data_IF_763956252020
#
_entry.id   IF_763956252020
#
_cell.length_a   1.000
_cell.length_b   1.000
_cell.length_c   1.000
_cell.angle_alpha   90.00
_cell.angle_beta   90.00
_cell.angle_gamma   90.00
#
_symmetry.space_group_name_H-M   'P 1'
#
loop_
_entity.id
_entity.type
_entity.pdbx_description
1 polymer ?
#
# COMPACT_ATOMS: atom_id res chain seq x y z
N UNK A 1 -6.11 13.20 7.53
CA UNK A 1 -6.44 11.88 6.74
C UNK A 1 -5.10 11.10 6.93
N UNK A 2 -4.55 9.89 7.51
CA UNK A 2 -3.14 9.22 8.47
C UNK A 2 -2.52 9.23 6.45
N UNK A 3 -3.37 8.73 5.70
CA UNK A 3 -2.49 8.59 3.89
C UNK A 3 -2.03 9.97 3.34
N UNK A 4 -2.56 11.34 3.63
CA UNK A 4 -1.90 12.22 3.16
C UNK A 4 -0.53 12.85 4.66
N UNK A 5 -0.22 12.47 5.38
CA UNK A 5 0.73 12.71 6.29
C UNK A 5 1.83 11.92 5.26
N UNK A 6 1.27 10.48 5.63
CA UNK A 6 2.48 8.86 4.66
C UNK A 6 2.81 10.01 3.06
N UNK A 7 1.82 10.78 2.04
CA UNK A 7 2.36 11.40 1.11
C UNK A 7 3.11 12.50 1.35
N UNK A 8 3.35 13.08 2.17
CA UNK A 8 3.87 14.44 2.84
C UNK A 8 5.17 13.89 3.64
N UNK A 9 5.44 12.75 4.06
CA UNK A 9 6.56 12.26 4.55
C UNK A 9 7.48 11.75 3.48
N UNK A 10 6.61 10.92 2.44
CA UNK A 10 7.58 10.53 1.43
C UNK A 10 7.64 11.57 0.37
N UNK A 11 7.35 13.05 0.60
CA UNK A 11 7.58 13.79 -0.33
C UNK A 11 8.67 14.67 0.41
N UNK A 12 8.83 14.47 1.88
CA UNK A 12 10.06 15.00 2.68
C UNK A 12 11.04 13.85 2.89
N UNK A 13 10.75 13.06 1.72
CA UNK A 13 11.93 11.93 1.74
C UNK A 13 12.04 10.60 2.72
N UNK A 14 11.07 10.81 3.48
CA UNK A 14 11.20 9.59 4.78
C UNK A 14 10.59 8.66 4.04
N UNK A 15 11.71 7.43 4.06
CA UNK A 15 10.93 5.94 3.58
C UNK A 15 10.04 5.29 4.56
N UNK A 16 8.79 5.08 3.86
CA UNK A 16 7.72 4.83 4.62
C UNK A 16 7.62 3.26 4.36
N UNK A 17 7.50 2.26 5.05
CA UNK A 17 6.84 0.70 5.24
C UNK A 17 5.81 0.37 5.64
N UNK A 18 5.42 -0.65 5.23
CA UNK A 18 4.51 -1.56 5.72
C UNK A 18 4.63 -1.92 7.23
N UNK A 19 3.66 -2.08 8.24
CA UNK A 19 3.71 -3.44 9.53
C UNK A 19 5.16 -3.97 8.97
N UNK A 20 5.55 -4.19 10.27
CA UNK A 20 6.88 -5.44 10.32
C UNK A 20 6.98 -6.17 11.85
N UNK A 21 6.78 -7.51 11.84
CA UNK A 21 7.20 -7.89 12.74
C UNK A 21 8.34 -7.95 14.11
N UNK A 22 8.99 -7.62 13.59
CA UNK A 22 10.81 -7.09 13.77
C UNK A 22 10.82 -5.81 14.10
N UNK A 23 9.98 -4.48 13.61
CA UNK A 23 10.23 -2.81 13.75
C UNK A 23 9.16 -2.42 14.71
N UNK A 24 7.81 -2.56 13.73
CA UNK A 24 6.66 -1.76 13.77
C UNK A 24 6.15 -1.90 15.43
N UNK A 25 5.69 -0.90 16.35
CA UNK A 25 4.63 -0.98 17.41
C UNK A 25 3.85 -0.96 17.57
N UNK A 26 2.59 -0.68 18.20
CA UNK A 26 1.06 -0.53 18.24
C UNK A 26 0.47 0.43 17.08
N UNK A 27 1.41 1.90 17.43
CA UNK A 27 1.26 3.04 16.98
C UNK A 27 2.53 3.13 15.71
N UNK A 28 2.53 3.87 14.64
CA UNK A 28 3.41 4.09 13.96
C UNK A 28 4.85 4.43 14.56
N UNK A 29 6.02 3.54 14.18
CA UNK A 29 7.42 3.73 14.48
C UNK A 29 8.52 4.29 13.26
N UNK A 30 8.96 5.17 13.93
CA UNK A 30 10.61 5.65 13.46
C UNK A 30 11.36 4.73 13.72
N UNK A 31 12.40 3.90 12.80
CA UNK A 31 13.86 3.30 13.64
C UNK A 31 14.70 3.04 11.86
N UNK A 32 15.87 3.36 12.22
CA UNK A 32 16.83 3.59 10.82
C UNK A 32 16.10 4.26 9.63
N UNK A 33 15.82 5.52 10.00
CA UNK A 33 14.96 6.63 9.20
C UNK A 33 14.04 6.07 8.44
N UNK A 34 13.37 4.86 8.54
CA UNK A 34 12.34 4.16 8.17
C UNK A 34 10.91 4.63 8.74
N UNK A 35 10.04 5.31 8.17
CA UNK A 35 8.84 5.41 9.47
C UNK A 35 7.62 3.87 9.24
N UNK A 36 7.67 3.00 9.74
CA UNK A 36 7.07 1.69 9.90
C UNK A 36 5.77 2.03 10.26
N UNK A 37 4.94 1.42 9.38
CA UNK A 37 3.42 1.31 9.88
C UNK A 37 3.10 0.38 10.97
N UNK A 38 2.16 1.25 11.81
CA UNK A 38 1.98 0.57 13.32
C UNK A 38 1.18 -0.92 13.03
N UNK A 39 1.56 -1.69 13.69
CA UNK A 39 1.08 -3.63 13.90
C UNK A 39 -0.70 -2.77 13.86
N UNK A 40 -0.98 -2.20 14.80
CA UNK A 40 -2.57 -1.53 15.34
C UNK A 40 -3.49 -1.12 13.87
N UNK A 41 -2.73 -0.85 12.82
CA UNK A 41 -3.36 -0.72 11.44
C UNK A 41 -3.68 -2.29 10.94
N UNK A 42 -3.26 -3.08 11.37
CA UNK A 42 -3.48 -4.70 10.57
C UNK A 42 -5.12 -4.89 10.99
N UNK A 43 -5.78 -4.88 9.87
CA UNK A 43 -7.25 -5.19 10.01
C UNK A 43 -7.72 -6.65 10.24
N UNK A 44 -8.30 -7.15 11.65
CA UNK A 44 -8.16 -8.27 12.60
C UNK A 44 -7.34 -8.88 13.01
N UNK A 45 -6.08 -7.89 13.32
CA UNK A 45 -5.23 -8.12 14.68
C UNK A 45 -5.41 -8.05 15.83
N UNK A 46 -5.36 -8.71 16.71
CA UNK A 46 -6.18 -8.49 18.11
C UNK A 46 -5.27 -8.03 18.80
N UNK A 47 -5.62 -6.56 19.55
CA UNK A 47 -4.03 -5.79 20.65
C UNK A 47 -3.22 -6.68 21.25
N UNK A 48 -3.68 -7.97 21.77
CA UNK A 48 -2.76 -8.50 22.43
C UNK A 48 -2.12 -9.98 21.33
N UNK A 49 -2.38 -9.93 20.48
CA UNK A 49 -1.31 -10.49 19.43
C UNK A 49 -0.04 -9.25 19.05
N UNK A 50 -0.06 -8.12 19.15
CA UNK A 50 0.61 -7.02 19.09
C UNK A 50 1.53 -6.67 19.96
N UNK A 51 1.10 -7.21 21.49
CA UNK A 51 1.62 -6.95 22.49
C UNK A 51 2.74 -8.05 22.46
N UNK A 52 2.40 -8.97 22.25
CA UNK A 52 3.09 -10.49 22.12
C UNK A 52 4.11 -10.47 21.10
N UNK A 53 3.87 -9.87 20.01
CA UNK A 53 4.58 -9.48 18.70
C UNK A 53 5.58 -8.53 19.78
N UNK A 54 5.50 -7.81 19.76
CA UNK A 54 6.69 -6.59 20.43
C UNK A 54 7.62 -7.37 21.19
N UNK A 55 6.98 -8.23 22.40
CA UNK A 55 7.68 -8.95 23.81
C UNK A 55 8.78 -9.56 23.41
N UNK A 56 8.04 -10.48 21.79
CA UNK A 56 9.05 -11.49 21.73
C UNK A 56 9.91 -11.55 20.89
N UNK A 57 9.49 -10.46 19.84
CA UNK A 57 10.77 -10.52 18.74
C UNK A 57 12.28 -10.05 19.47
N UNK A 58 13.03 -9.91 18.30
CA UNK A 58 12.68 -10.58 16.96
C UNK A 58 12.66 -11.59 16.32
N UNK A 59 11.94 -12.25 15.22
CA UNK A 59 12.00 -13.34 14.60
C UNK A 59 12.72 -13.66 13.42
N UNK A 60 13.20 -14.85 12.81
CA UNK A 60 13.99 -15.47 11.82
C UNK A 60 12.98 -16.01 10.61
N UNK A 61 12.17 -16.39 10.92
CA UNK A 61 11.36 -16.74 10.14
C UNK A 61 9.85 -16.97 10.69
N UNK A 62 8.60 -17.51 9.82
CA UNK A 62 7.87 -17.91 10.17
C UNK A 62 7.10 -19.08 11.34
N UNK A 63 7.94 -19.71 10.85
CA UNK A 63 7.92 -20.55 12.27
C UNK A 63 8.29 -20.41 13.68
N UNK A 64 9.32 -19.57 13.38
CA UNK A 64 9.45 -18.74 14.58
C UNK A 64 9.07 -18.10 15.22
N UNK A 65 7.84 -17.29 14.95
CA UNK A 65 6.78 -16.51 15.11
C UNK A 65 5.65 -17.48 15.58
N UNK A 66 5.41 -18.01 14.94
CA UNK A 66 4.56 -19.21 15.29
C UNK A 66 4.75 -20.01 16.74
N UNK A 67 6.14 -19.88 17.21
CA UNK A 67 6.47 -21.07 18.09
C UNK A 67 6.34 -19.97 19.04
N UNK A 68 6.51 -18.82 19.11
CA UNK A 68 6.43 -17.93 20.63
C UNK A 68 5.15 -16.93 20.76
N UNK A 69 4.33 -16.98 19.38
CA UNK A 69 3.25 -16.22 19.52
C UNK A 69 2.31 -17.05 19.15
N UNK A 70 0.92 -17.14 19.99
CA UNK A 70 -0.42 -17.83 19.82
C UNK A 70 -1.24 -16.43 18.58
N UNK A 71 -0.87 -17.27 17.35
CA UNK A 71 -1.50 -16.21 16.43
C UNK A 71 -2.82 -16.96 15.37
N UNK A 72 -4.25 -16.52 15.50
CA UNK A 72 -5.40 -16.85 14.90
C UNK A 72 -4.77 -17.20 13.43
N UNK A 73 -5.51 -17.92 12.75
CA UNK A 73 -5.19 -18.39 11.13
C UNK A 73 -5.41 -16.82 10.56
N UNK A 74 -6.23 -16.31 10.64
CA UNK A 74 -6.75 -15.30 9.50
C UNK A 74 -6.20 -13.86 10.33
N UNK A 75 -4.97 -14.13 11.87
CA UNK A 75 -4.04 -12.86 11.75
C UNK A 75 -3.18 -13.11 11.49
N UNK A 76 -2.44 -14.50 11.13
CA UNK A 76 -1.00 -15.01 10.22
C UNK A 76 -1.61 -14.94 8.69
N UNK A 77 -2.68 -15.06 8.39
CA UNK A 77 -2.93 -14.69 6.88
C UNK A 77 -2.61 -13.15 6.20
N UNK A 78 -3.51 -12.25 6.99
CA UNK A 78 -3.71 -11.04 7.25
C UNK A 78 -1.67 -10.17 7.49
N UNK A 79 -1.25 -10.82 8.37
CA UNK A 79 0.13 -10.46 9.02
C UNK A 79 1.29 -10.51 7.30
N UNK A 80 0.87 -11.64 6.80
CA UNK A 80 1.71 -12.07 5.38
C UNK A 80 0.86 -11.25 4.18
N UNK A 81 0.04 -11.35 4.08
CA UNK A 81 -0.42 -10.69 3.12
C UNK A 81 -0.17 -8.95 3.47
N UNK A 82 -0.31 -8.21 4.55
CA UNK A 82 0.04 -6.91 4.69
C UNK A 82 1.65 -6.22 4.19
N UNK A 83 1.90 -7.76 4.52
CA UNK A 83 4.08 -7.56 4.37
C UNK A 83 4.37 -7.64 5.69
N UNK A 84 3.80 -7.63 6.92
CA UNK A 84 4.10 -8.06 8.08
C UNK A 84 5.41 -8.89 8.54
N UNK A 85 5.71 -9.60 7.48
CA UNK A 85 6.49 -10.85 7.60
C UNK A 85 7.70 -10.40 6.08
N UNK A 86 7.79 -9.83 5.02
CA UNK A 86 8.48 -8.94 4.22
C UNK A 86 10.06 -9.55 5.08
N UNK A 87 10.56 -10.33 4.13
CA UNK A 87 12.02 -10.62 4.09
C UNK A 87 12.52 -12.02 6.02
N UNK A 88 10.81 -12.72 5.90
CA UNK A 88 10.81 -13.69 6.50
C UNK A 88 10.93 -14.76 6.06
N UNK A 89 10.80 -14.86 4.63
CA UNK A 89 10.31 -15.95 3.44
C UNK A 89 10.83 -15.45 2.36
N UNK A 90 10.47 -16.29 1.38
CA UNK A 90 10.58 -15.83 -0.14
C UNK A 90 10.11 -15.02 -0.79
N UNK A 91 8.65 -14.98 -0.45
CA UNK A 91 7.60 -14.37 -0.81
C UNK A 91 6.40 -14.00 0.24
N UNK A 92 5.54 -13.56 -0.39
CA UNK A 92 3.91 -13.62 0.75
C UNK A 92 3.18 -15.06 0.47
N UNK A 93 3.58 -15.70 -0.90
CA UNK A 93 2.98 -16.40 -1.78
C UNK A 93 3.56 -17.61 -0.76
N UNK A 94 4.44 -17.75 -0.66
CA UNK A 94 5.61 -18.92 -0.54
C UNK A 94 5.17 -18.99 1.52
N UNK A 95 4.97 -18.03 2.22
CA UNK A 95 4.66 -17.49 3.26
C UNK A 95 3.24 -18.22 3.66
N UNK A 96 2.15 -17.92 2.65
CA UNK A 96 0.64 -18.54 2.68
C UNK A 96 0.85 -19.44 2.50
N UNK A 97 1.84 -20.37 1.46
CA UNK A 97 1.46 -21.68 1.12
C UNK A 97 2.01 -22.35 2.52
N UNK A 98 3.17 -22.19 3.43
CA UNK A 98 4.14 -23.05 4.35
C UNK A 98 2.91 -22.46 5.86
N UNK A 99 1.89 -21.54 5.28
CA UNK A 99 1.05 -21.01 7.10
C UNK A 99 0.43 -22.53 6.85
N UNK A 100 -0.16 -22.39 5.46
CA UNK A 100 -0.63 -23.72 5.43
C UNK A 100 -0.67 -24.74 5.55
N UNK A 101 0.83 -25.36 5.44
CA UNK A 101 1.43 -26.22 5.29
C UNK A 101 1.44 -26.70 6.56
N UNK A 102 1.66 -25.96 7.85
CA UNK A 102 2.04 -25.69 9.27
C UNK A 102 0.60 -26.44 9.88
N UNK A 103 -0.13 -25.39 9.75
CA UNK A 103 -2.06 -25.91 9.65
C UNK A 103 -2.42 -27.21 9.84
N UNK A 104 -2.14 -28.17 8.57
CA UNK A 104 -2.36 -29.20 8.23
C UNK A 104 -1.62 -30.22 9.01
N UNK A 105 0.01 -29.94 9.00
CA UNK A 105 0.30 -30.91 9.84
C UNK A 105 0.19 -30.83 11.55
N UNK A 106 -0.53 -30.10 11.73
CA UNK A 106 -0.85 -29.32 13.13
C UNK A 106 -2.36 -30.15 13.53
N UNK A 107 -3.01 -30.09 12.35
CA UNK A 107 -4.49 -31.27 12.76
C UNK A 107 -4.27 -32.75 12.67
N UNK A 108 -2.64 -32.62 11.81
CA UNK A 108 -3.07 -34.27 12.14
C UNK A 108 -2.13 -34.90 12.87
N UNK A 109 -2.69 -35.54 13.89
CA UNK A 109 -1.27 -36.26 14.62
C UNK A 109 -0.60 -37.08 14.34
N UNK A 110 0.55 -36.80 14.17
CA UNK A 110 2.15 -38.02 13.83
C UNK A 110 1.24 -39.28 12.72
N UNK A 111 1.49 -39.02 11.37
CA UNK A 111 2.35 -40.48 11.19
C UNK A 111 2.75 -40.33 9.39
N UNK A 112 4.31 -40.39 8.99
CA UNK A 112 4.80 -41.07 7.64
C UNK A 112 4.36 -40.14 6.97
N UNK A 113 4.77 -39.80 5.66
CA UNK A 113 5.65 -40.11 4.58
C UNK A 113 6.69 -39.26 4.57
N UNK A 114 8.05 -39.21 4.61
CA UNK A 114 9.43 -38.41 3.93
C UNK A 114 9.05 -38.25 2.61
N UNK A 115 9.46 -36.88 2.61
CA UNK A 115 10.46 -36.43 0.96
C UNK A 115 10.15 -37.64 -0.20
N UNK A 116 8.86 -36.85 -1.28
CA UNK A 116 9.56 -36.94 -2.05
C UNK A 116 8.78 -35.67 -3.05
N UNK A 117 9.52 -34.41 -3.03
CA UNK A 117 10.55 -34.58 -4.21
C UNK A 117 9.85 -33.56 -5.35
N UNK A 118 10.35 -32.34 -4.78
CA UNK A 118 9.37 -31.07 -5.58
C UNK A 118 8.82 -30.19 -5.01
N UNK A 119 9.99 -29.37 -4.19
CA UNK A 119 9.46 -28.10 -3.92
C UNK A 119 9.41 -27.23 -5.60
N UNK A 120 7.62 -27.16 -5.50
CA UNK A 120 7.41 -26.60 -6.44
C UNK A 120 7.27 -25.14 -6.38
N UNK A 121 8.26 -24.54 -6.45
CA UNK A 121 8.65 -23.08 -6.09
C UNK A 121 7.15 -22.26 -6.55
N UNK A 122 6.40 -21.88 -5.03
CA UNK A 122 5.34 -21.20 -5.28
C UNK A 122 5.66 -19.61 -6.32
N UNK A 123 5.19 -19.91 -6.86
CA UNK A 123 5.20 -18.57 -7.85
C UNK A 123 5.17 -17.49 -7.05
N UNK A 124 5.96 -16.23 -6.56
CA UNK A 124 5.86 -15.22 -6.11
C UNK A 124 4.42 -14.22 -6.26
N UNK A 125 3.59 -13.53 -5.59
CA UNK A 125 2.27 -12.67 -5.84
C UNK A 125 3.04 -11.73 -7.16
N UNK A 126 1.78 -11.54 -7.95
CA UNK A 126 2.17 -9.66 -8.70
C UNK A 126 2.17 -9.27 -7.70
N UNK A 127 2.55 -7.65 -8.04
CA UNK A 127 2.52 -6.04 -8.02
C UNK A 127 1.13 -5.58 -7.19
N UNK A 128 0.07 -6.21 -8.45
CA UNK A 128 -1.52 -5.99 -8.37
C UNK A 128 -1.74 -6.75 -6.94
N UNK A 129 -1.24 -7.76 -6.53
CA UNK A 129 -2.14 -9.10 -6.05
C UNK A 129 -1.36 -8.02 -4.51
N UNK A 130 -0.32 -7.73 -4.14
CA UNK A 130 -0.01 -7.39 -3.30
C UNK A 130 -0.42 -5.84 -2.69
N UNK A 131 -0.59 -4.94 -3.47
CA UNK A 131 -1.58 -3.46 -3.41
C UNK A 131 -3.06 -4.01 -3.34
N UNK A 132 -3.76 -4.59 -3.77
CA UNK A 132 -5.24 -5.12 -3.46
C UNK A 132 -5.10 -5.73 -1.94
N UNK A 133 -3.77 -6.90 -1.35
CA UNK A 133 -4.33 -7.75 -0.13
C UNK A 133 -3.84 -5.74 0.91
N UNK A 134 -3.20 -5.20 0.40
CA UNK A 134 -2.85 -4.36 1.18
C UNK A 134 -3.86 -3.41 1.79
N UNK A 135 -4.44 -2.70 0.28
CA UNK A 135 -5.66 -2.21 0.42
C UNK A 135 -6.78 -2.69 1.23
N UNK A 136 -6.56 -4.01 1.25
CA UNK A 136 -7.72 -4.66 1.87
C UNK A 136 -7.59 -4.90 3.59
N UNK A 137 -5.92 -4.88 3.93
CA UNK A 137 -5.96 -4.98 5.56
C UNK A 137 -5.73 -3.76 6.09
N UNK A 138 -4.64 -2.68 5.10
CA UNK A 138 -4.35 -1.73 5.53
C UNK A 138 -5.20 -0.45 5.50
N UNK A 139 -6.06 -0.70 4.37
CA UNK A 139 -6.98 0.64 3.58
C UNK A 139 -6.40 1.24 2.95
N UNK A 140 -5.19 0.95 2.37
CA UNK A 140 -4.56 1.74 1.14
C UNK A 140 -3.11 1.06 1.06
N UNK A 141 -2.77 0.95 -0.36
CA UNK A 141 -1.38 0.63 -0.87
C UNK A 141 -0.02 0.92 -0.06
N UNK A 142 1.04 0.45 0.84
CA UNK A 142 1.86 1.19 1.57
C UNK A 142 3.56 0.60 0.67
N UNK A 143 3.73 -0.73 -0.12
CA UNK A 143 4.81 -1.07 -0.29
C UNK A 143 5.02 -0.90 -1.95
N UNK A 144 4.33 -0.13 -2.50
CA UNK A 144 4.48 0.91 -3.60
C UNK A 144 3.06 1.79 -3.62
N UNK A 145 3.29 2.35 -5.03
CA UNK A 145 2.83 3.02 -5.62
C UNK A 145 2.05 2.49 -6.72
N UNK A 146 0.12 2.51 -6.65
CA UNK A 146 -0.39 1.72 -7.61
C UNK A 146 -0.10 2.22 -9.07
N UNK A 147 0.42 3.71 -9.40
CA UNK A 147 0.85 3.88 -10.68
C UNK A 147 1.88 3.41 -11.18
N UNK A 148 2.79 2.48 -10.73
CA UNK A 148 3.47 1.86 -10.62
C UNK A 148 2.94 0.64 -11.78
N UNK A 149 2.06 0.39 -11.48
CA UNK A 149 1.24 -0.92 -12.30
C UNK A 149 1.00 -0.49 -13.54
N UNK A 150 0.99 0.76 -14.16
CA UNK A 150 0.47 1.49 -15.26
C UNK A 150 2.17 1.45 -16.13
N UNK A 151 2.74 1.92 -15.08
CA UNK A 151 4.01 2.69 -15.65
C UNK A 151 4.39 2.57 -17.11
N UNK A 152 4.27 1.66 -18.01
CA UNK A 152 4.52 1.53 -19.60
C UNK A 152 3.29 1.92 -20.01
N UNK A 153 2.12 2.26 -19.74
CA UNK A 153 0.92 2.88 -20.50
C UNK A 153 0.83 4.83 -20.28
N UNK A 154 1.79 5.26 -19.24
CA UNK A 154 2.00 6.95 -19.32
C UNK A 154 2.54 7.40 -20.15
N UNK A 155 2.98 6.60 -21.60
CA UNK A 155 4.21 7.30 -22.30
C UNK A 155 3.18 8.85 -22.89
N UNK A 156 3.59 9.63 -22.84
CA UNK A 156 3.17 11.04 -23.06
C UNK A 156 2.98 11.52 -22.24
N UNK A 157 2.16 11.19 -20.89
CA UNK A 157 1.72 11.91 -19.62
C UNK A 157 2.38 12.78 -19.01
N UNK A 158 2.20 14.01 -18.30
CA UNK A 158 2.84 15.30 -17.68
C UNK A 158 3.09 14.54 -16.52
N UNK A 159 4.32 14.87 -15.95
CA UNK A 159 4.58 14.45 -14.06
C UNK A 159 3.64 15.22 -13.82
N UNK A 160 3.10 15.07 -12.37
CA UNK A 160 2.08 16.13 -11.51
C UNK A 160 2.75 17.31 -11.01
N UNK A 161 4.08 17.37 -10.79
CA UNK A 161 4.71 17.97 -11.00
C UNK A 161 5.35 19.26 -11.62
N UNK A 162 5.31 19.04 -12.68
CA UNK A 162 5.63 19.31 -14.11
C UNK A 162 4.01 20.34 -14.36
N UNK A 163 2.83 19.96 -14.05
CA UNK A 163 1.39 20.74 -14.11
C UNK A 163 1.69 21.91 -13.96
N UNK A 164 2.19 22.68 -12.96
CA UNK A 164 2.11 24.03 -13.21
C UNK A 164 3.01 24.53 -14.10
N UNK A 165 4.33 24.63 -14.63
CA UNK A 165 4.77 24.81 -15.90
C UNK A 165 4.53 25.18 -17.19
N UNK A 166 3.14 24.09 -17.06
CA UNK A 166 2.90 24.15 -19.05
C UNK A 166 1.94 25.17 -18.97
N UNK A 167 1.78 26.62 -18.04
CA UNK A 167 1.33 27.66 -18.57
C UNK A 167 -0.25 27.86 -19.08
N UNK A 168 -1.15 27.03 -18.40
CA UNK A 168 -2.58 26.65 -18.41
C UNK A 168 -2.68 25.80 -20.07
N UNK A 169 -1.55 25.56 -20.62
CA UNK A 169 -2.13 24.63 -22.04
C UNK A 169 -2.24 23.36 -21.55
N UNK A 170 -3.55 22.72 -22.13
CA UNK A 170 -4.04 21.43 -22.05
C UNK A 170 -3.42 19.92 -21.94
N UNK A 171 -2.59 19.98 -21.05
CA UNK A 171 -2.37 18.14 -20.48
C UNK A 171 -3.08 16.90 -20.36
N UNK A 172 -2.25 16.04 -20.16
CA UNK A 172 -3.00 14.77 -19.48
C UNK A 172 -1.48 14.45 -18.77
N UNK A 173 -2.64 14.05 -17.35
CA UNK A 173 -1.51 13.83 -15.96
C UNK A 173 -2.42 12.03 -15.81
N UNK A 174 -1.48 11.37 -15.47
CA UNK A 174 -2.14 10.16 -14.48
C UNK A 174 -1.37 9.74 -13.09
N UNK A 175 -2.79 9.19 -12.68
CA UNK A 175 -2.51 9.21 -11.10
C UNK A 175 -3.30 8.61 -10.36
N UNK A 176 -3.02 8.78 -8.87
CA UNK A 176 -4.06 7.98 -8.15
C UNK A 176 -5.26 8.62 -7.21
N UNK A 177 -6.36 8.57 -7.21
CA UNK A 177 -6.88 9.84 -6.15
C UNK A 177 -6.44 9.08 -4.66
N UNK A 178 -6.27 10.26 -3.83
CA UNK A 178 -5.63 9.80 -2.53
C UNK A 178 -7.14 10.33 -1.56
N UNK A 179 -7.41 9.59 -0.36
CA UNK A 179 -8.27 10.26 0.44
C UNK A 179 -7.76 11.13 1.19
N UNK A 180 -8.72 12.05 1.39
CA UNK A 180 -8.54 13.06 2.03
C UNK A 180 -9.72 14.37 1.80
N UNK A 181 -9.52 15.47 2.58
CA UNK A 181 -10.45 17.08 2.42
C UNK A 181 -9.64 17.89 2.02
N UNK A 182 -9.75 18.41 0.86
CA UNK A 182 -8.95 19.45 0.71
C UNK A 182 -9.23 21.05 1.23
N UNK A 183 -10.12 20.82 1.84
CA UNK A 183 -10.82 21.99 2.32
C UNK A 183 -11.65 23.02 1.42
N UNK A 184 -11.81 22.64 0.23
CA UNK A 184 -12.92 22.78 -0.78
C UNK A 184 -13.36 22.52 -1.49
N UNK A 185 -13.56 22.74 -2.72
CA UNK A 185 -14.01 21.70 -4.36
C UNK A 185 -12.58 20.89 -4.71
N UNK A 186 -12.78 20.04 -5.09
CA UNK A 186 -11.81 18.94 -5.74
C UNK A 186 -11.56 17.59 -4.87
N UNK A 187 -10.09 17.03 -4.78
CA UNK A 187 -9.34 15.71 -4.12
C UNK A 187 -8.22 16.11 -4.31
N UNK A 188 -7.51 15.20 -3.44
CA UNK A 188 -5.89 14.75 -3.26
C UNK A 188 -5.32 14.09 -4.87
N UNK A 189 -4.83 14.32 -5.77
CA UNK A 189 -4.10 13.41 -6.96
C UNK A 189 -2.62 13.11 -6.55
N UNK A 190 -2.16 12.35 -6.49
CA UNK A 190 -0.66 11.34 -6.61
C UNK A 190 -0.48 10.84 -7.52
N UNK A 191 0.99 10.95 -7.87
CA UNK A 191 1.71 9.96 -8.77
C UNK A 191 2.86 9.10 -8.07
N UNK A 192 2.92 9.29 -6.59
CA UNK A 192 3.68 8.59 -5.56
C UNK A 192 5.29 9.29 -5.67
N UNK A 193 5.42 10.23 -6.54
CA UNK A 193 6.53 11.51 -6.40
C UNK A 193 5.96 12.80 -5.61
N UNK A 194 4.76 13.44 -6.24
CA UNK A 194 4.17 14.55 -6.05
C UNK A 194 2.64 14.69 -5.76
N UNK A 195 2.00 15.51 -5.36
CA UNK A 195 0.29 15.31 -5.46
C UNK A 195 0.59 16.64 -5.96
N UNK A 196 -1.02 16.91 -6.04
CA UNK A 196 -1.70 18.32 -6.57
C UNK A 196 -3.32 18.02 -6.07
N UNK A 197 -3.89 18.92 -6.44
CA UNK A 197 -5.72 18.99 -5.68
C UNK A 197 -5.97 19.30 -7.62
N UNK A 198 -6.70 18.26 -7.30
CA UNK A 198 -7.55 18.09 -8.96
C UNK A 198 -9.18 18.51 -8.58
N UNK A 199 -9.33 19.24 -9.28
CA UNK A 199 -10.68 19.87 -9.42
C UNK A 199 -11.79 19.28 -10.61
N UNK A 200 -12.66 19.23 -10.79
CA UNK A 200 -13.55 18.60 -11.98
C UNK A 200 -14.82 19.75 -12.34
N UNK A 201 -14.39 19.70 -13.96
CA UNK A 201 -15.66 20.75 -14.03
C UNK A 201 -17.05 20.71 -13.58
N UNK A 202 -17.92 21.91 -13.53
CA UNK A 202 -19.37 21.65 -13.10
C UNK A 202 -20.38 20.36 -13.12
N UNK A 203 -19.59 19.53 -14.59
CA UNK A 203 -20.59 18.81 -14.63
C UNK A 203 -20.17 16.96 -14.16
N UNK A 204 -19.09 16.84 -13.96
CA UNK A 204 -18.50 15.84 -13.50
C UNK A 204 -19.28 14.87 -12.58
N UNK A 205 -20.01 14.14 -12.33
CA UNK A 205 -21.29 13.51 -11.22
C UNK A 205 -20.09 11.87 -10.62
N UNK A 206 -18.99 11.11 -11.83
CA UNK A 206 -18.80 10.41 -11.23
C UNK A 206 -17.91 10.31 -10.33
N UNK A 207 -17.70 9.03 -9.35
CA UNK A 207 -17.50 8.65 -7.87
C UNK A 207 -15.86 8.13 -7.99
N UNK A 208 -14.89 9.06 -8.08
CA UNK A 208 -13.41 8.58 -8.18
C UNK A 208 -13.39 6.91 -6.58
N UNK A 209 -12.80 6.19 -6.77
CA UNK A 209 -12.31 6.01 -5.72
C UNK A 209 -10.68 6.41 -5.28
N UNK A 210 -10.59 5.99 -3.75
CA UNK A 210 -9.68 6.11 -2.84
C UNK A 210 -8.62 5.08 -4.02
N UNK A 211 -7.20 5.72 -3.99
CA UNK A 211 -6.18 4.86 -4.88
C UNK A 211 -6.47 4.27 -6.12
N UNK A 212 -7.61 4.67 -6.59
CA UNK A 212 -7.59 4.42 -8.17
C UNK A 212 -6.98 4.75 -8.98
N UNK A 213 -6.42 4.60 -9.81
CA UNK A 213 -5.13 4.61 -10.78
C UNK A 213 -6.27 5.34 -11.96
N UNK A 214 -6.01 6.24 -12.45
CA UNK A 214 -7.07 6.81 -13.51
C UNK A 214 -5.93 8.09 -14.46
N UNK A 215 -6.07 8.26 -15.40
CA UNK A 215 -5.64 9.18 -16.46
C UNK A 215 -7.02 10.59 -16.77
N UNK A 216 -6.16 11.60 -16.37
CA UNK A 216 -7.10 12.98 -16.34
C UNK A 216 -6.69 13.11 -17.72
N UNK A 217 -7.41 14.38 -18.31
CA UNK A 217 -7.25 15.05 -18.97
C UNK A 217 -7.81 16.65 -18.70
N UNK A 218 -6.73 17.99 -18.92
CA UNK A 218 -7.17 19.26 -18.02
C UNK A 218 -5.94 20.33 -18.13
N UNK A 219 -6.19 21.31 -17.44
CA UNK A 219 -5.19 22.45 -17.33
C UNK A 219 -4.91 22.73 -15.90
N UNK A 220 -3.27 23.51 -15.67
CA UNK A 220 -3.08 23.96 -14.61
C UNK A 220 -3.83 25.13 -14.35
N UNK A 221 -4.37 25.60 -13.29
CA UNK A 221 -5.11 26.96 -13.04
C UNK A 221 -4.57 27.42 -11.25
N UNK A 222 -4.07 28.89 -11.47
CA UNK A 222 -3.80 29.33 -10.06
C UNK A 222 -4.99 30.16 -10.00
N UNK A 223 -5.28 30.83 -8.38
CA UNK A 223 -5.88 31.58 -8.17
C UNK A 223 -5.04 33.23 -7.77
N UNK A 224 -5.47 34.17 -7.47
CA UNK A 224 -4.89 35.64 -7.15
C UNK A 224 -3.44 35.56 -5.98
N UNK A 225 -4.08 34.58 -5.17
CA UNK A 225 -2.76 33.87 -4.01
C UNK A 225 -1.79 33.13 -4.29
N UNK A 226 -1.47 32.17 -5.36
CA UNK A 226 -0.52 31.24 -5.81
C UNK A 226 -1.04 29.97 -5.86
N UNK A 227 -2.56 29.82 -5.28
CA UNK A 227 -3.03 28.96 -4.81
C UNK A 227 -3.07 28.13 -6.42
N UNK A 228 -2.70 26.84 -6.49
CA UNK A 228 -2.66 25.72 -8.08
C UNK A 228 -3.49 24.68 -8.19
N UNK A 229 -4.09 24.93 -8.99
CA UNK A 229 -4.61 23.14 -8.71
C UNK A 229 -5.12 22.70 -10.47
N UNK A 230 -5.26 21.63 -10.48
CA UNK A 230 -5.46 21.15 -11.92
C UNK A 230 -6.89 21.19 -12.15
N UNK A 231 -7.46 21.84 -13.20
CA UNK A 231 -8.55 21.43 -13.51
C UNK A 231 -8.88 20.20 -14.38
N UNK A 232 -9.86 19.44 -14.07
CA UNK A 232 -9.94 18.42 -15.03
C UNK A 232 -11.02 19.07 -16.26
N UNK A 233 -10.84 18.50 -17.23
CA UNK A 233 -12.02 18.28 -17.96
C UNK A 233 -13.56 16.76 -18.05
N UNK A 234 -14.46 16.51 -18.26
CA UNK A 234 -15.20 15.50 -17.39
C UNK A 234 -15.24 14.29 -18.18
N UNK A 235 -13.90 14.08 -18.81
CA UNK A 235 -13.65 12.88 -19.24
C UNK A 235 -12.54 11.85 -18.26
N UNK A 236 -12.67 11.51 -17.77
CA UNK A 236 -12.07 10.06 -16.84
C UNK A 236 -11.36 8.57 -17.85
N UNK A 237 -9.95 8.51 -17.43
CA UNK A 237 -9.91 7.24 -17.93
C UNK A 237 -9.45 6.19 -17.45
N UNK A 238 -10.00 5.51 -17.13
CA UNK A 238 -9.68 4.02 -16.14
C UNK A 238 -8.33 3.41 -16.39
N UNK A 239 -7.31 2.95 -16.22
CA UNK A 239 -6.23 2.19 -16.89
C UNK A 239 -5.97 0.92 -16.01
#
# INVERSE_FOLDING_TARGET
>A
HPAIYMAEAQKLGIVVRPPHVNFSGYAFTLADEVLWMGLGQVRDLRHTAVEAIVAERPYINLRDLLRRVSLQKKEIVHLIQCGALDGLGESRAALLAEAAEIERAGSVGQLAFGFVGGESAVPPESLHQRLEWESHILGWPVSANPVETVRGKMAGDTPLREAPDTRGQPVTITGTRLPGWTGGPGFFFGDGVSFLIVRSGRNFKEKLVSWEVVRLYGRWREDEWGGGWFEMEPQVTRI
#
